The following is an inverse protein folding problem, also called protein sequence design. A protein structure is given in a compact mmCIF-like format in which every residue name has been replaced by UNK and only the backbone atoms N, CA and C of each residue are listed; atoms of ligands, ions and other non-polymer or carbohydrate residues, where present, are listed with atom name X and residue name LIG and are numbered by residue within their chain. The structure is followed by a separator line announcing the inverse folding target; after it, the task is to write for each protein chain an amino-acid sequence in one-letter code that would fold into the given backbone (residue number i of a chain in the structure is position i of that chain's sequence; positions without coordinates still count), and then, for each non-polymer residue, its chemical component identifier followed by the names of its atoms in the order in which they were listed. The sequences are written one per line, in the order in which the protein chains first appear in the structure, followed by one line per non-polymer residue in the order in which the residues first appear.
data_IF_111303927939
#
_entry.id   IF_111303927939
#
_cell.length_a   1.000
_cell.length_b   1.000
_cell.length_c   1.000
_cell.angle_alpha   90.00
_cell.angle_beta   90.00
_cell.angle_gamma   90.00
#
_symmetry.space_group_name_H-M   'P 1'
#
loop_
_entity.id
_entity.type
_entity.pdbx_description
1 polymer ?
#
# COMPACT_ATOMS: atom_id res chain seq x y z
N UNK A 1 4.10 14.99 -14.36
CA UNK A 1 3.20 16.40 -13.66
C UNK A 1 3.81 16.27 -12.13
N UNK A 2 3.84 17.34 -11.78
CA UNK A 2 4.66 17.69 -11.02
C UNK A 2 3.44 17.96 -10.10
N UNK A 3 3.51 17.06 -8.70
CA UNK A 3 2.72 16.52 -7.20
C UNK A 3 3.66 17.90 -6.74
N UNK A 4 2.78 19.09 -6.88
CA UNK A 4 3.02 20.33 -5.53
C UNK A 4 1.75 19.52 -4.90
N UNK A 5 1.72 18.56 -3.93
CA UNK A 5 0.74 18.17 -3.10
C UNK A 5 -0.23 18.39 -2.95
N UNK A 6 -1.43 17.84 -3.31
CA UNK A 6 -2.84 18.44 -3.47
C UNK A 6 -3.24 18.62 -2.43
N UNK A 7 -2.71 18.65 -1.14
CA UNK A 7 -2.73 18.78 0.30
C UNK A 7 -2.75 20.60 0.47
N UNK A 8 -1.46 20.64 0.26
CA UNK A 8 -1.13 22.75 0.28
C UNK A 8 -2.03 23.38 -0.35
N UNK A 9 -2.97 22.70 -1.62
CA UNK A 9 -3.78 23.79 -1.76
C UNK A 9 -5.57 23.17 -1.67
N UNK A 10 -5.38 22.17 -1.05
CA UNK A 10 -7.05 21.79 -1.12
C UNK A 10 -8.31 22.88 -0.58
N UNK A 11 -7.61 23.17 0.63
CA UNK A 11 -8.39 24.20 1.20
C UNK A 11 -8.54 25.61 0.44
N UNK A 12 -7.39 26.08 -0.19
CA UNK A 12 -7.44 27.27 -1.21
C UNK A 12 -8.40 26.87 -2.08
N UNK A 13 -8.74 25.35 -3.07
CA UNK A 13 -9.32 25.27 -3.67
C UNK A 13 -10.89 25.18 -3.32
N UNK A 14 -11.00 24.46 -2.05
CA UNK A 14 -12.25 24.29 -1.86
C UNK A 14 -13.20 25.52 -1.51
N UNK A 15 -12.42 26.73 -0.90
CA UNK A 15 -12.79 28.16 -0.91
C UNK A 15 -13.10 28.82 -2.01
N UNK A 16 -11.97 28.70 -3.55
CA UNK A 16 -11.91 29.85 -4.26
C UNK A 16 -12.92 29.00 -5.40
N UNK A 17 -13.02 27.47 -5.23
CA UNK A 17 -14.45 26.90 -6.37
C UNK A 17 -15.42 26.83 -5.57
N UNK A 18 -16.03 27.55 -4.55
CA UNK A 18 -17.39 27.02 -3.32
C UNK A 18 -18.00 26.15 -3.41
N UNK A 19 -16.99 25.14 -3.28
CA UNK A 19 -17.68 23.45 -3.06
C UNK A 19 -19.06 23.26 -2.07
N UNK A 20 -18.90 24.20 -1.15
CA UNK A 20 -19.87 24.51 0.37
C UNK A 20 -21.18 24.93 -0.55
N UNK A 21 -21.34 25.68 -1.61
CA UNK A 21 -22.13 26.13 -2.55
C UNK A 21 -22.64 24.82 -3.13
N UNK A 22 -21.52 24.77 -4.06
CA UNK A 22 -21.72 23.23 -5.11
C UNK A 22 -23.02 22.20 -4.93
N UNK A 23 -22.45 21.70 -3.69
CA UNK A 23 -23.09 20.58 -3.21
C UNK A 23 -24.39 21.15 -2.35
N UNK A 24 -24.66 22.10 -2.05
CA UNK A 24 -26.13 22.31 -1.43
C UNK A 24 -27.00 22.55 -3.33
N UNK A 25 -26.22 23.37 -3.98
CA UNK A 25 -26.98 23.70 -5.29
C UNK A 25 -27.13 22.69 -6.27
N UNK A 26 -26.27 21.38 -6.44
CA UNK A 26 -26.52 20.41 -7.51
C UNK A 26 -25.31 20.82 -7.94
N UNK A 27 -24.97 19.72 -8.65
CA UNK A 27 -23.09 18.94 -9.08
C UNK A 27 -23.72 18.18 -10.62
N UNK A 28 -23.17 17.94 -11.49
CA UNK A 28 -22.71 17.05 -12.54
C UNK A 28 -21.94 15.75 -11.73
N UNK A 29 -21.91 14.50 -12.64
CA UNK A 29 -21.13 13.38 -12.21
C UNK A 29 -19.57 13.51 -12.02
N UNK A 30 -19.30 14.64 -13.13
CA UNK A 30 -17.59 14.73 -13.07
C UNK A 30 -17.40 15.66 -11.73
N UNK A 31 -18.40 16.61 -11.71
CA UNK A 31 -17.91 17.63 -10.59
C UNK A 31 -17.59 16.87 -9.23
N UNK A 32 -19.05 15.95 -9.01
CA UNK A 32 -18.98 15.13 -7.81
C UNK A 32 -18.05 14.24 -7.79
N UNK A 33 -16.89 13.70 -8.50
CA UNK A 33 -15.27 13.18 -8.44
C UNK A 33 -14.72 13.95 -7.97
N UNK A 34 -14.19 14.93 -8.66
CA UNK A 34 -13.60 16.32 -8.53
C UNK A 34 -14.07 16.52 -6.80
N UNK A 35 -14.92 16.89 -6.14
CA UNK A 35 -15.14 17.10 -4.88
C UNK A 35 -14.66 16.29 -4.32
N UNK A 36 -14.89 14.89 -4.53
CA UNK A 36 -14.40 13.85 -3.53
C UNK A 36 -13.12 13.99 -3.42
N UNK A 37 -12.20 13.78 -4.67
CA UNK A 37 -10.34 14.45 -4.12
C UNK A 37 -10.08 15.18 -3.58
N UNK A 38 -11.20 16.51 -3.71
CA UNK A 38 -10.98 18.03 -2.78
C UNK A 38 -10.90 17.37 -1.65
N UNK A 39 -11.90 16.71 -0.91
CA UNK A 39 -12.22 16.33 0.23
C UNK A 39 -11.76 15.61 0.56
N UNK A 40 -11.34 14.54 -0.14
CA UNK A 40 -9.93 13.54 0.53
C UNK A 40 -9.01 14.05 0.53
N UNK A 41 -8.46 15.19 -0.01
CA UNK A 41 -7.29 15.66 -0.08
C UNK A 41 -7.44 16.89 1.18
N UNK A 42 -8.31 17.11 1.68
CA UNK A 42 -9.04 18.46 3.27
C UNK A 42 -8.98 17.15 4.48
N UNK A 43 -9.49 15.82 3.89
CA UNK A 43 -9.14 15.09 5.17
C UNK A 43 -7.56 14.50 5.23
N UNK A 44 -6.93 15.04 4.95
CA UNK A 44 -5.26 14.68 5.24
C UNK A 44 -4.84 15.60 5.62
N UNK A 45 -4.92 15.63 7.00
CA UNK A 45 -4.76 16.66 7.97
C UNK A 45 -2.62 16.26 8.35
N UNK A 46 -1.60 17.35 7.95
CA UNK A 46 -0.31 17.33 8.42
C UNK A 46 0.03 18.31 8.85
N UNK A 47 1.22 19.01 8.18
CA UNK A 47 1.79 20.28 8.88
C UNK A 47 0.86 21.57 8.41
N UNK A 48 -0.08 21.05 7.32
CA UNK A 48 -0.73 21.80 6.70
C UNK A 48 -2.41 21.76 7.24
N UNK A 49 -3.56 22.58 7.58
CA UNK A 49 -4.83 22.69 8.26
C UNK A 49 -5.65 22.31 6.75
N UNK A 50 -6.48 21.38 6.81
CA UNK A 50 -7.66 21.42 5.64
C UNK A 50 -8.45 21.54 6.42
N UNK A 51 -10.05 20.01 6.74
CA UNK A 51 -10.84 19.77 7.00
C UNK A 51 -10.95 21.11 8.45
N UNK A 52 -10.02 20.86 9.41
CA UNK A 52 -10.09 21.54 10.95
C UNK A 52 -9.98 22.94 10.41
N UNK A 53 -9.40 23.80 9.39
CA UNK A 53 -9.20 25.14 9.48
C UNK A 53 -11.16 25.68 9.39
N UNK A 54 -12.05 24.96 8.99
CA UNK A 54 -13.49 25.38 8.84
C UNK A 54 -14.04 25.16 9.81
N UNK A 55 -14.93 26.09 10.48
CA UNK A 55 -16.46 25.55 11.26
C UNK A 55 -16.83 24.55 11.29
N UNK A 56 -16.58 24.19 12.53
CA UNK A 56 -16.84 22.74 12.68
C UNK A 56 -18.49 22.07 11.81
N UNK A 57 -19.71 23.05 11.96
CA UNK A 57 -20.93 23.35 11.74
C UNK A 57 -20.70 23.11 9.84
N UNK A 58 -20.24 24.05 9.71
CA UNK A 58 -19.56 24.35 7.56
C UNK A 58 -19.21 22.84 7.51
N UNK A 59 -17.88 22.21 7.95
CA UNK A 59 -17.84 20.96 7.35
C UNK A 59 -18.60 19.87 7.53
N UNK A 60 -19.69 19.97 8.72
CA UNK A 60 -20.55 18.71 8.77
C UNK A 60 -22.06 18.88 7.75
N UNK A 61 -21.80 20.37 7.58
CA UNK A 61 -22.84 20.70 6.42
C UNK A 61 -22.49 20.28 4.90
N UNK A 62 -21.39 20.55 4.83
CA UNK A 62 -20.69 20.74 3.51
C UNK A 62 -20.55 18.62 3.11
N UNK A 63 -20.41 18.20 4.23
CA UNK A 63 -20.01 16.26 4.03
C UNK A 63 -21.33 15.70 3.84
N UNK A 64 -22.50 16.57 4.84
CA UNK A 64 -23.90 15.88 4.53
C UNK A 64 -24.88 16.36 3.22
N UNK A 65 -24.27 17.65 2.61
CA UNK A 65 -24.55 17.50 1.09
C UNK A 65 -23.82 16.97 0.22
N UNK A 66 -22.69 16.65 0.10
CA UNK A 66 -22.34 16.04 -0.44
C UNK A 66 -22.70 14.56 -0.50
N UNK A 67 -22.99 13.63 0.30
CA UNK A 67 -23.65 12.34 1.03
C UNK A 67 -24.94 12.70 0.09
N UNK A 68 -25.71 13.46 0.38
CA UNK A 68 -27.09 14.22 -0.61
C UNK A 68 -26.97 13.74 -1.93
N UNK A 69 -26.02 14.12 -2.57
CA UNK A 69 -25.86 14.17 -4.10
C UNK A 69 -25.13 12.64 -4.16
N UNK A 70 -24.71 11.58 -3.78
CA UNK A 70 -24.57 10.52 -4.08
C UNK A 70 -25.22 9.56 -4.68
N UNK A 71 -26.75 10.11 -3.98
CA UNK A 71 -27.94 9.06 -4.14
C UNK A 71 -28.05 9.06 -5.87
N UNK A 72 -27.94 10.51 -7.00
CA UNK A 72 -28.68 10.48 -8.15
C UNK A 72 -27.37 10.97 -8.94
N UNK A 73 -26.22 10.41 -8.33
CA UNK A 73 -24.58 10.54 -9.40
C UNK A 73 -24.31 9.29 -9.17
N UNK A 74 -23.67 9.17 -10.29
CA UNK A 74 -22.93 7.74 -10.93
C UNK A 74 -21.66 8.04 -9.70
N UNK A 75 -21.50 6.96 -8.73
CA UNK A 75 -20.32 6.35 -8.43
C UNK A 75 -18.99 6.31 -8.66
N UNK A 76 -17.96 6.65 -8.06
CA UNK A 76 -16.81 6.39 -8.33
C UNK A 76 -15.74 5.68 -7.51
N UNK A 77 -14.73 5.20 -7.28
CA UNK A 77 -13.53 4.79 -6.62
C UNK A 77 -13.03 6.14 -5.75
N UNK A 78 -12.92 7.19 -6.36
CA UNK A 78 -12.46 8.69 -5.73
C UNK A 78 -14.00 8.77 -4.27
N UNK A 79 -15.46 8.74 -4.51
CA UNK A 79 -16.27 8.66 -4.06
C UNK A 79 -16.66 7.82 -2.98
N UNK A 80 -16.38 6.58 -3.45
CA UNK A 80 -16.26 5.52 -2.36
C UNK A 80 -14.90 5.53 -1.13
N UNK A 81 -14.07 5.89 -2.16
CA UNK A 81 -13.07 5.89 -0.84
C UNK A 81 -13.10 7.32 0.04
N UNK A 82 -13.52 8.24 -0.43
CA UNK A 82 -13.71 9.26 0.96
C UNK A 82 -14.89 8.94 1.65
N UNK A 83 -16.18 8.37 1.17
CA UNK A 83 -17.19 7.57 2.21
C UNK A 83 -16.48 6.89 3.21
N UNK A 84 -15.55 5.90 2.99
CA UNK A 84 -14.94 5.24 3.37
C UNK A 84 -14.28 5.42 4.79
N UNK A 85 -13.08 6.77 4.21
CA UNK A 85 -12.44 7.90 5.19
C UNK A 85 -13.62 8.37 6.16
N UNK A 86 -14.62 8.90 6.09
CA UNK A 86 -16.24 9.50 6.45
C UNK A 86 -16.23 8.25 7.54
N UNK A 87 -16.64 7.49 7.45
CA UNK A 87 -17.23 5.90 8.20
C UNK A 87 -16.44 6.17 9.32
N UNK A 88 -14.71 6.04 9.02
CA UNK A 88 -13.72 5.87 10.53
C UNK A 88 -13.47 7.43 10.99
N UNK A 89 -13.63 7.96 10.61
CA UNK A 89 -13.06 9.52 11.25
C UNK A 89 -14.52 10.08 12.29
N UNK A 90 -13.85 10.04 13.49
CA UNK A 90 -14.42 9.91 14.59
C UNK A 90 -15.10 11.75 14.55
N UNK A 91 -14.53 12.73 13.79
CA UNK A 91 -15.35 13.91 13.70
C UNK A 91 -16.75 13.77 13.11
N UNK A 92 -16.96 12.88 11.95
CA UNK A 92 -18.15 12.56 11.29
C UNK A 92 -18.58 11.33 12.10
N UNK A 93 -18.32 11.25 13.17
CA UNK A 93 -19.28 9.83 13.56
C UNK A 93 -20.94 9.78 13.68
N UNK A 94 -21.57 11.11 13.59
CA UNK A 94 -22.95 10.67 13.33
C UNK A 94 -23.34 10.53 11.97
N UNK A 95 -22.52 10.44 10.97
CA UNK A 95 -23.29 10.50 9.41
C UNK A 95 -22.63 8.84 9.30
N UNK A 96 -21.84 8.09 10.32
CA UNK A 96 -21.45 6.78 10.43
C UNK A 96 -22.25 5.50 9.68
N UNK A 97 -23.58 5.33 10.21
CA UNK A 97 -24.32 4.78 9.35
C UNK A 97 -25.04 4.69 7.99
N UNK A 98 -24.83 6.11 7.86
CA UNK A 98 -25.36 6.46 6.40
C UNK A 98 -23.95 6.28 5.25
N UNK A 99 -23.01 6.73 6.05
CA UNK A 99 -21.63 6.24 5.01
C UNK A 99 -21.12 4.73 4.81
N UNK A 100 -21.86 3.73 5.81
CA UNK A 100 -22.15 2.61 5.41
C UNK A 100 -22.95 1.60 4.90
N UNK A 101 -24.35 2.43 4.52
CA UNK A 101 -25.65 2.44 3.72
C UNK A 101 -24.65 2.52 2.21
N UNK A 102 -24.66 3.51 2.35
CA UNK A 102 -23.59 3.85 0.61
C UNK A 102 -22.46 2.93 0.08
N UNK A 103 -21.76 2.56 0.88
CA UNK A 103 -20.73 1.36 0.78
C UNK A 103 -21.22 0.18 0.38
N UNK A 104 -22.39 -0.09 1.21
CA UNK A 104 -23.00 -1.84 1.08
C UNK A 104 -24.27 -1.16 -0.47
N UNK A 105 -24.38 -0.04 -0.75
CA UNK A 105 -25.03 -0.02 -1.89
C UNK A 105 -24.83 -0.67 -3.56
N UNK A 106 -25.15 -1.77 -3.80
CA UNK A 106 -24.87 -2.00 -5.30
C UNK A 106 -24.02 -1.21 -6.77
N UNK A 107 -24.36 0.09 -6.31
CA UNK A 107 -23.55 0.99 -6.93
C UNK A 107 -21.82 1.03 -6.93
N UNK A 108 -21.77 1.42 -5.44
CA UNK A 108 -20.40 1.18 -4.74
C UNK A 108 -19.81 0.10 -5.03
N UNK A 109 -20.58 -0.88 -4.47
CA UNK A 109 -19.88 -2.94 -5.06
C UNK A 109 -19.43 -2.75 -5.98
N UNK A 110 -19.72 -2.27 -7.69
CA UNK A 110 -19.62 -2.52 -8.24
C UNK A 110 -18.21 -1.72 -9.26
N UNK A 111 -18.67 -0.49 -8.31
CA UNK A 111 -16.92 0.00 -9.11
C UNK A 111 -15.91 -0.11 -8.10
N UNK A 112 -16.01 -0.67 -6.76
CA UNK A 112 -15.21 -1.92 -6.06
C UNK A 112 -14.69 -2.79 -6.87
N UNK A 113 -15.53 -3.65 -7.66
CA UNK A 113 -15.55 -4.90 -7.91
C UNK A 113 -14.65 -4.37 -9.24
N UNK A 114 -15.09 -3.12 -9.88
CA UNK A 114 -14.21 -2.79 -11.09
C UNK A 114 -13.00 -2.30 -10.94
N UNK A 115 -12.90 -1.67 -10.15
CA UNK A 115 -11.31 -1.30 -9.32
C UNK A 115 -10.40 -2.66 -9.20
N UNK A 116 -10.86 -3.07 -8.54
CA UNK A 116 -9.87 -5.16 -8.12
C UNK A 116 -9.51 -5.21 -9.49
N UNK A 117 -10.33 -5.13 -10.47
CA UNK A 117 -9.46 -5.68 -11.96
C UNK A 117 -8.62 -5.15 -12.24
N UNK A 118 -8.00 -4.10 -11.83
CA UNK A 118 -6.66 -2.76 -12.29
C UNK A 118 -6.16 -2.87 -11.08
N UNK A 119 -6.42 -3.92 -9.97
CA UNK A 119 -5.39 -3.63 -8.45
C UNK A 119 -5.46 -2.36 -7.74
N UNK A 120 -6.18 -2.13 -7.94
CA UNK A 120 -7.06 -0.79 -7.05
C UNK A 120 -8.50 -1.29 -5.78
N UNK A 121 -8.42 -0.53 -5.36
CA UNK A 121 -9.56 -0.67 -4.48
C UNK A 121 -9.79 -1.36 -3.15
N UNK A 122 -8.74 -2.26 -3.08
CA UNK A 122 -8.37 -3.13 -1.92
C UNK A 122 -8.78 -3.41 -0.87
N UNK A 123 -8.54 -1.65 0.02
CA UNK A 123 -8.88 -0.99 1.36
C UNK A 123 -10.47 -1.30 1.52
N UNK A 124 -11.31 -0.60 0.19
CA UNK A 124 -12.28 -0.62 -0.01
C UNK A 124 -13.11 -2.36 -0.10
N UNK A 125 -12.74 -2.89 -0.74
CA UNK A 125 -13.10 -4.53 -0.59
C UNK A 125 -13.25 -5.08 0.63
N UNK A 126 -11.67 -4.54 1.60
CA UNK A 126 -11.33 -4.96 2.88
C UNK A 126 -12.72 -4.47 3.77
N UNK A 127 -12.95 -3.69 3.77
CA UNK A 127 -13.72 -3.14 4.71
C UNK A 127 -15.55 -3.03 3.72
N UNK A 128 -15.91 -3.73 2.75
CA UNK A 128 -17.24 -3.95 2.62
C UNK A 128 -17.38 -5.73 2.31
N UNK A 129 -16.38 -6.38 2.88
CA UNK A 129 -15.95 -7.47 2.57
C UNK A 129 -16.58 -8.15 1.16
N UNK A 130 -16.13 -7.26 0.23
CA UNK A 130 -16.16 -8.00 -1.27
C UNK A 130 -14.60 -9.03 -1.64
N UNK A 131 -14.95 -9.87 -1.57
CA UNK A 131 -13.50 -11.06 -2.31
C UNK A 131 -12.82 -10.13 -3.06
N UNK A 132 -11.57 -10.10 -2.93
CA UNK A 132 -10.86 -9.31 -3.73
C UNK A 132 -9.20 -10.22 -4.27
N UNK A 133 -9.29 -10.96 -3.51
CA UNK A 133 -8.12 -12.10 -3.73
C UNK A 133 -7.65 -12.47 -4.83
N UNK A 134 -8.48 -13.06 -6.06
CA UNK A 134 -8.44 -14.12 -6.99
C UNK A 134 -8.52 -12.70 -7.93
N UNK A 135 -8.94 -11.34 -8.19
CA UNK A 135 -8.81 -10.45 -9.00
C UNK A 135 -7.62 -9.61 -8.78
N UNK A 136 -7.10 -9.29 -7.50
CA UNK A 136 -5.58 -8.94 -7.71
C UNK A 136 -4.94 -10.27 -8.27
N UNK A 137 -4.67 -11.31 -7.63
CA UNK A 137 -4.16 -12.36 -8.60
C UNK A 137 -3.93 -11.99 -10.27
N UNK A 138 -5.14 -12.19 -10.41
CA UNK A 138 -5.13 -12.21 -12.19
C UNK A 138 -4.72 -10.93 -12.21
N UNK A 139 -4.58 -9.50 -11.93
CA UNK A 139 -3.86 -8.44 -12.40
C UNK A 139 -2.76 -8.61 -12.52
N UNK A 140 -1.87 -9.18 -11.48
CA UNK A 140 -0.64 -9.34 -10.66
C UNK A 140 0.28 -10.38 -11.81
N UNK A 141 -0.97 -11.29 -12.04
CA UNK A 141 -0.61 -12.19 -13.35
C UNK A 141 -0.26 -12.20 -14.80
N UNK A 142 -1.44 -10.87 -15.42
CA UNK A 142 -1.17 -9.97 -16.46
C UNK A 142 -0.88 -8.95 -16.69
N UNK A 143 -0.38 -8.14 -15.39
CA UNK A 143 1.11 -7.20 -15.38
C UNK A 143 1.46 -6.91 -14.24
N UNK A 144 2.78 -7.49 -14.34
CA UNK A 144 3.17 -7.61 -13.23
C UNK A 144 4.18 -6.79 -12.48
N UNK A 145 4.38 -6.02 -13.51
CA UNK A 145 5.12 -4.39 -13.02
C UNK A 145 4.06 -3.47 -12.88
N UNK A 146 2.55 -3.99 -12.95
CA UNK A 146 1.61 -2.54 -12.22
C UNK A 146 1.46 -3.49 -10.81
N UNK A 147 1.13 -4.29 -10.64
CA UNK A 147 0.43 -5.61 -9.57
C UNK A 147 1.10 -5.65 -8.69
N UNK A 148 2.63 -5.56 -8.64
CA UNK A 148 3.46 -6.42 -7.73
C UNK A 148 3.46 -5.79 -6.23
N UNK A 149 3.27 -4.58 -6.04
CA UNK A 149 3.18 -4.07 -4.96
C UNK A 149 1.71 -4.51 -4.03
N UNK A 150 0.88 -4.83 -4.57
CA UNK A 150 -0.27 -5.37 -4.21
C UNK A 150 -0.21 -7.34 -3.39
N UNK A 151 1.41 -7.78 -3.73
CA UNK A 151 1.72 -9.26 -3.21
C UNK A 151 0.84 -8.97 -1.66
N UNK A 152 1.61 -8.02 -0.90
CA UNK A 152 0.98 -8.06 0.77
C UNK A 152 -0.12 -8.14 1.34
N UNK A 153 -1.06 -8.02 0.19
CA UNK A 153 -2.99 -8.35 0.52
C UNK A 153 -2.66 -9.67 0.36
N UNK A 154 -2.34 -10.40 -0.60
CA UNK A 154 -2.35 -12.17 -0.49
C UNK A 154 -1.82 -12.89 0.06
N UNK A 155 -0.60 -12.69 0.55
CA UNK A 155 0.52 -13.53 1.55
C UNK A 155 -0.51 -13.98 2.75
N UNK A 156 -1.50 -13.20 3.63
CA UNK A 156 -2.22 -13.39 4.32
C UNK A 156 -3.00 -14.82 4.31
N UNK A 157 -2.99 -14.65 2.91
CA UNK A 157 -3.62 -16.35 2.75
C UNK A 157 -3.10 -16.87 2.39
N UNK A 158 -2.61 -18.56 2.84
CA UNK A 158 -1.82 -19.69 2.39
C UNK A 158 -2.26 -20.37 1.02
N UNK A 159 -3.20 -20.08 0.54
CA UNK A 159 -3.64 -20.51 -0.50
C UNK A 159 -3.61 -19.68 -1.76
N UNK A 160 -3.15 -18.24 -1.43
CA UNK A 160 -2.70 -17.61 -2.45
C UNK A 160 -0.93 -17.22 -2.24
N UNK A 161 -0.32 -17.34 -1.26
CA UNK A 161 0.97 -17.31 -0.75
C UNK A 161 1.75 -18.10 -1.77
N UNK A 162 1.72 -18.96 -2.51
CA UNK A 162 2.80 -19.95 -2.58
C UNK A 162 2.42 -19.42 -4.52
N UNK A 163 1.35 -19.19 -4.95
CA UNK A 163 0.98 -18.61 -6.16
C UNK A 163 1.67 -17.21 -6.37
N UNK A 164 1.74 -16.01 -5.07
CA UNK A 164 2.42 -14.80 -4.93
C UNK A 164 3.93 -15.37 -5.22
N UNK A 165 4.68 -16.10 -4.90
CA UNK A 165 5.66 -16.53 -4.58
C UNK A 165 6.83 -16.97 -5.84
N UNK A 166 5.50 -18.21 -6.49
CA UNK A 166 6.02 -18.66 -8.12
C UNK A 166 5.79 -17.60 -8.62
N UNK A 167 4.86 -16.72 -8.96
CA UNK A 167 4.98 -15.34 -9.79
C UNK A 167 6.27 -14.53 -9.39
N UNK A 168 6.81 -14.52 -8.24
CA UNK A 168 7.92 -13.41 -8.41
C UNK A 168 8.57 -14.32 -8.63
N UNK A 169 9.33 -15.38 -8.37
CA UNK A 169 10.63 -15.97 -8.85
C UNK A 169 10.13 -16.67 -10.42
N UNK A 170 9.16 -16.17 -10.77
CA UNK A 170 9.08 -16.45 -12.43
C UNK A 170 9.46 -15.28 -13.19
N UNK A 171 9.18 -13.91 -12.66
CA UNK A 171 9.46 -12.74 -13.08
C UNK A 171 10.46 -12.19 -12.96
N UNK A 172 11.02 -12.36 -11.70
CA UNK A 172 12.40 -11.88 -11.79
C UNK A 172 13.53 -12.57 -12.06
N UNK A 173 14.75 -12.24 -12.73
CA UNK A 173 16.01 -12.58 -12.48
C UNK A 173 16.58 -12.81 -11.49
N UNK A 174 16.30 -13.57 -10.35
CA UNK A 174 16.97 -13.59 -9.59
C UNK A 174 18.84 -14.14 -9.28
N UNK A 175 19.02 -14.77 -10.28
CA UNK A 175 20.34 -15.08 -10.50
C UNK A 175 21.47 -14.10 -10.98
N UNK A 176 20.61 -13.12 -11.69
CA UNK A 176 20.91 -12.41 -12.26
C UNK A 176 21.49 -10.93 -11.66
N UNK A 177 20.53 -10.74 -10.63
CA UNK A 177 20.30 -10.03 -9.82
C UNK A 177 21.52 -9.77 -8.88
N UNK A 178 21.90 -11.11 -8.32
CA UNK A 178 23.31 -11.27 -7.20
C UNK A 178 24.33 -10.54 -7.88
N UNK A 179 25.49 -9.78 -6.66
CA UNK A 179 26.00 -9.24 -7.26
C UNK A 179 26.83 -8.85 -5.81
N UNK A 180 28.09 -7.98 -5.74
CA UNK A 180 28.81 -7.77 -5.09
C UNK A 180 28.17 -6.53 -4.18
N UNK A 181 28.01 -6.27 -2.78
CA UNK A 181 27.82 -5.68 -1.89
C UNK A 181 28.12 -4.04 -2.07
N UNK A 182 27.32 -3.06 -2.68
CA UNK A 182 27.59 -1.37 -3.06
C UNK A 182 26.96 -0.77 -2.09
N UNK A 183 27.78 0.33 -2.02
CA UNK A 183 26.77 1.54 -1.15
C UNK A 183 25.59 2.00 -1.65
N UNK A 184 25.25 1.63 -3.13
CA UNK A 184 23.68 2.11 -3.56
C UNK A 184 22.03 2.23 -2.88
N UNK A 185 21.48 2.42 -2.57
CA UNK A 185 20.07 2.51 -2.12
C UNK A 185 19.48 2.11 -3.17
N UNK A 186 19.71 2.09 -4.34
CA UNK A 186 18.57 1.18 -5.28
C UNK A 186 18.10 2.39 -6.23
N UNK A 187 17.75 3.74 -5.53
CA UNK A 187 16.89 4.64 -6.20
C UNK A 187 16.47 4.77 -7.60
N UNK A 188 17.20 4.45 -8.43
CA UNK A 188 17.25 4.62 -9.68
C UNK A 188 16.38 3.37 -10.65
N UNK A 189 15.77 3.97 -11.63
CA UNK A 189 15.09 3.43 -12.52
C UNK A 189 15.98 1.81 -12.86
N UNK A 190 16.92 1.79 -13.20
CA UNK A 190 17.64 0.75 -13.52
C UNK A 190 17.61 -0.82 -12.49
N UNK A 191 16.76 -0.45 -10.69
CA UNK A 191 17.06 -1.30 -10.34
C UNK A 191 15.66 -1.74 -9.83
N UNK A 192 14.67 -1.51 -10.96
CA UNK A 192 13.39 -1.58 -10.73
C UNK A 192 13.24 -3.41 -10.23
N UNK A 193 14.00 -4.47 -10.44
CA UNK A 193 13.61 -5.82 -10.26
C UNK A 193 13.89 -5.50 -8.42
N UNK A 194 15.20 -4.97 -7.91
CA UNK A 194 15.43 -4.85 -6.87
C UNK A 194 14.13 -4.63 -5.78
N UNK A 195 13.50 -2.93 -6.43
CA UNK A 195 12.46 -2.80 -5.51
C UNK A 195 11.46 -3.58 -5.84
N UNK A 196 11.08 -4.82 -6.95
CA UNK A 196 9.96 -5.34 -6.23
C UNK A 196 10.52 -6.57 -5.95
N UNK A 197 11.57 -7.16 -5.07
CA UNK A 197 12.38 -8.19 -4.61
C UNK A 197 11.58 -7.38 -2.93
N UNK A 198 12.56 -5.95 -3.09
CA UNK A 198 11.93 -5.48 -1.86
C UNK A 198 10.57 -5.60 -1.31
N UNK A 199 9.80 -5.23 -1.79
CA UNK A 199 8.44 -5.47 -1.56
C UNK A 199 8.15 -6.82 -1.26
N UNK A 200 8.12 -8.10 -2.11
CA UNK A 200 7.96 -9.49 -1.46
C UNK A 200 8.87 -9.58 0.05
N UNK A 201 9.86 -9.48 -0.43
CA UNK A 201 10.99 -9.58 0.80
C UNK A 201 10.19 -8.89 2.15
N UNK A 202 9.98 -8.27 2.07
CA UNK A 202 8.62 -7.42 3.48
C UNK A 202 7.50 -8.25 4.10
N UNK A 203 7.18 -8.25 2.85
CA UNK A 203 5.92 -8.75 3.07
C UNK A 203 6.53 -10.31 4.10
N UNK A 204 7.34 -11.18 3.60
CA UNK A 204 7.66 -11.89 4.68
C UNK A 204 8.42 -12.63 5.47
N UNK A 205 8.72 -11.37 6.08
CA UNK A 205 8.49 -10.85 8.12
C UNK A 205 7.78 -12.03 8.79
N UNK A 206 6.35 -11.99 8.17
CA UNK A 206 5.71 -12.59 9.20
C UNK A 206 5.27 -14.06 9.14
N UNK A 207 5.87 -14.50 7.59
CA UNK A 207 6.01 -16.07 7.30
C UNK A 207 7.39 -16.74 7.31
N UNK A 208 7.66 -17.05 8.80
CA UNK A 208 9.11 -18.01 8.80
C UNK A 208 9.31 -18.67 7.64
N UNK A 209 10.69 -19.35 7.45
CA UNK A 209 11.09 -19.62 5.82
C UNK A 209 10.52 -20.07 4.55
N UNK A 210 9.39 -19.12 4.39
CA UNK A 210 8.25 -19.18 3.56
C UNK A 210 8.88 -18.35 2.53
N UNK A 211 9.67 -18.46 1.07
CA UNK A 211 10.18 -18.09 0.20
C UNK A 211 11.71 -17.35 0.83
N UNK A 212 12.20 -18.12 1.32
CA UNK A 212 13.68 -18.43 1.88
C UNK A 212 14.79 -17.93 0.53
N UNK A 213 14.43 -18.76 -0.87
CA UNK A 213 14.86 -18.48 -1.87
C UNK A 213 15.13 -16.57 -2.31
N UNK A 214 14.18 -15.96 -2.41
CA UNK A 214 13.98 -14.29 -1.93
C UNK A 214 14.49 -14.04 -1.35
N UNK A 215 14.36 -14.18 -0.09
CA UNK A 215 15.46 -13.63 0.54
C UNK A 215 16.63 -14.21 0.39
N UNK A 216 17.33 -15.18 0.18
CA UNK A 216 18.59 -15.49 -0.28
C UNK A 216 19.23 -14.69 -1.31
N UNK A 217 18.18 -14.48 -2.43
CA UNK A 217 18.01 -13.08 -3.31
C UNK A 217 18.30 -11.78 -2.59
N UNK A 218 17.55 -11.78 -1.46
CA UNK A 218 17.91 -10.21 -1.47
C UNK A 218 18.68 -9.93 -0.41
N UNK A 219 19.72 -11.14 0.47
CA UNK A 219 20.88 -10.53 0.23
C UNK A 219 21.95 -10.83 -0.16
N UNK A 220 22.00 -11.27 -1.10
CA UNK A 220 22.81 -11.61 -2.42
C UNK A 220 22.84 -10.21 -3.21
N UNK A 221 22.04 -9.49 -2.91
CA UNK A 221 21.63 -7.91 -3.95
C UNK A 221 22.97 -7.10 -3.39
N UNK A 222 23.13 -6.19 -4.47
CA UNK A 222 24.28 -4.89 -4.76
C UNK A 222 23.71 -3.80 -3.88
N UNK A 223 22.56 -3.97 -3.79
CA UNK A 223 21.69 -2.65 -3.00
C UNK A 223 21.45 -2.83 -1.61
N UNK A 224 21.97 -1.87 -0.75
CA UNK A 224 21.95 -1.39 0.53
C UNK A 224 20.29 -2.32 1.15
N UNK A 225 19.40 -1.63 0.61
CA UNK A 225 17.99 -1.52 1.01
C UNK A 225 17.70 -2.90 0.55
N UNK A 226 17.51 -3.77 -0.54
CA UNK A 226 17.56 -5.08 -0.29
C UNK A 226 17.96 -5.75 0.88
N UNK A 227 19.37 -6.00 1.46
CA UNK A 227 20.28 -6.51 2.36
C UNK A 227 19.32 -6.06 3.78
N UNK A 228 19.37 -5.07 3.47
CA UNK A 228 18.78 -4.20 5.07
C UNK A 228 17.13 -5.31 5.22
N UNK A 229 16.26 -5.27 4.09
CA UNK A 229 15.06 -6.04 4.51
C UNK A 229 15.48 -7.23 4.63
N UNK A 230 16.52 -8.08 4.08
CA UNK A 230 16.67 -9.16 3.52
C UNK A 230 16.83 -9.80 5.15
N UNK A 231 17.56 -9.45 5.94
CA UNK A 231 18.43 -9.60 7.18
C UNK A 231 17.55 -8.98 7.85
N UNK A 232 16.82 -7.83 8.20
CA UNK A 232 15.25 -7.61 9.00
C UNK A 232 14.36 -9.11 8.87
N UNK A 233 14.09 -9.53 8.06
CA UNK A 233 13.32 -10.57 7.92
C UNK A 233 13.48 -11.69 8.24
N UNK A 234 15.09 -12.16 8.14
CA UNK A 234 15.68 -13.17 8.94
C UNK A 234 15.55 -12.97 10.18
N UNK A 235 15.75 -11.63 10.52
CA UNK A 235 15.86 -11.53 12.28
C UNK A 235 14.61 -11.70 12.24
N UNK A 236 13.24 -11.57 12.00
CA UNK A 236 12.04 -11.53 12.55
C UNK A 236 11.56 -13.00 12.40
N UNK A 237 11.79 -14.07 11.56
CA UNK A 237 12.08 -15.33 11.38
C UNK A 237 13.14 -16.41 12.68
N UNK A 238 13.62 -16.02 12.98
CA UNK A 238 14.73 -16.32 14.06
C UNK A 238 13.48 -15.91 15.43
N UNK A 239 13.07 -14.86 15.40
CA UNK A 239 12.40 -14.06 16.54
C UNK A 239 11.15 -14.51 16.74
N UNK A 240 10.36 -15.24 15.59
CA UNK A 240 9.10 -15.70 15.71
C UNK A 240 9.46 -17.15 16.14
N UNK A 241 10.52 -18.12 15.57
CA UNK A 241 11.16 -19.13 15.91
C UNK A 241 11.45 -19.78 17.35
N UNK A 242 12.04 -18.76 18.01
CA UNK A 242 12.70 -18.47 18.92
C UNK A 242 13.80 -19.33 19.06
N UNK A 243 14.99 -18.86 17.68
CA UNK A 243 16.12 -19.54 17.50
C UNK A 243 17.06 -18.58 17.10
N UNK A 244 18.31 -19.48 16.63
CA UNK A 244 19.51 -18.52 16.49
C UNK A 244 19.52 -18.87 15.08
N UNK A 245 20.14 -18.04 14.34
CA UNK A 245 20.64 -18.26 12.41
C UNK A 245 20.66 -19.37 12.12
N UNK A 246 21.76 -20.06 12.90
CA UNK A 246 22.05 -21.30 12.69
C UNK A 246 20.62 -23.00 13.06
N UNK A 247 19.96 -22.45 13.97
CA UNK A 247 19.06 -23.07 14.36
C UNK A 247 17.87 -23.15 12.92
N UNK A 248 17.96 -21.60 12.21
CA UNK A 248 16.80 -21.83 11.77
C UNK A 248 16.73 -22.40 10.22
N UNK A 249 17.72 -22.16 9.47
CA UNK A 249 18.43 -22.58 8.22
C UNK A 249 19.46 -22.56 8.00
N UNK A 250 20.20 -23.65 7.67
CA UNK A 250 22.02 -23.51 7.10
C UNK A 250 22.15 -23.13 6.16
N UNK A 251 21.17 -22.70 4.66
CA UNK A 251 20.86 -22.17 3.59
C UNK A 251 21.48 -20.31 4.22
N UNK A 252 20.24 -20.33 4.90
CA UNK A 252 20.14 -18.80 5.35
C UNK A 252 21.51 -18.16 6.03
N UNK A 253 22.53 -19.31 7.30
CA UNK A 253 23.15 -18.75 7.80
C UNK A 253 24.59 -18.97 6.90
N UNK A 254 24.71 -19.37 5.71
CA UNK A 254 25.54 -19.44 4.61
C UNK A 254 25.22 -18.07 4.21
N UNK A 255 24.44 -17.35 3.50
CA UNK A 255 24.14 -16.49 2.72
C UNK A 255 24.28 -15.34 3.80
N UNK A 256 23.98 -15.48 5.37
CA UNK A 256 24.59 -14.25 5.92
C UNK A 256 25.98 -14.20 6.28
N UNK A 257 26.48 -15.32 6.23
CA UNK A 257 27.98 -15.42 6.84
C UNK A 257 28.76 -14.94 5.45
N UNK A 258 28.16 -15.33 4.08
CA UNK A 258 28.86 -14.54 2.47
C UNK A 258 28.63 -12.90 2.93
N UNK A 259 27.49 -12.72 3.09
CA UNK A 259 27.15 -11.12 3.41
C UNK A 259 27.98 -10.38 3.94
N UNK A 260 28.18 -11.05 5.56
CA UNK A 260 28.54 -10.57 6.39
C UNK A 260 30.69 -10.31 6.12
N UNK A 261 31.24 -11.72 5.51
CA UNK A 261 32.64 -11.52 5.13
C UNK A 261 32.38 -10.64 3.62
N UNK A 262 31.83 -10.00 2.92
CA UNK A 262 31.34 -9.03 1.26
C UNK A 262 31.17 -7.60 1.69
N UNK A 263 30.72 -7.53 3.37
CA UNK A 263 29.66 -6.53 3.01
C UNK A 263 30.81 -5.23 3.45
N UNK A 264 30.20 -3.71 2.44
CA UNK A 264 30.97 -2.58 2.42
C UNK A 264 30.27 -1.60 3.25
N UNK A 265 28.75 -1.48 3.16
CA UNK A 265 28.32 -0.49 4.24
C UNK A 265 28.37 -0.48 6.27
N UNK A 266 28.70 0.49 6.39
CA UNK A 266 28.89 0.41 7.83
C UNK A 266 27.61 0.40 8.59
N UNK A 267 26.18 1.02 7.99
CA UNK A 267 25.05 0.72 8.41
C UNK A 267 24.46 -0.65 8.26
N UNK A 268 25.11 -1.61 7.21
CA UNK A 268 24.59 -2.96 7.15
C UNK A 268 25.38 -3.68 7.95
N UNK A 269 27.07 -3.62 8.13
CA UNK A 269 27.69 -4.41 9.25
C UNK A 269 26.97 -4.12 10.53
N UNK A 270 26.84 -3.11 10.93
CA UNK A 270 25.68 -2.51 12.29
C UNK A 270 24.55 -3.62 12.15
N UNK A 271 23.90 -3.49 11.69
CA UNK A 271 22.46 -4.31 11.67
C UNK A 271 22.82 -5.92 11.72
N UNK A 272 23.88 -6.37 11.18
CA UNK A 272 23.91 -7.88 11.48
C UNK A 272 24.44 -7.97 12.74
N UNK A 273 25.41 -7.29 13.02
CA UNK A 273 26.30 -7.30 14.68
C UNK A 273 24.78 -7.00 15.85
N UNK A 274 23.51 -6.00 15.54
CA UNK A 274 22.61 -5.76 16.39
C UNK A 274 21.54 -7.13 16.29
N UNK A 275 21.90 -7.83 15.22
CA UNK A 275 20.56 -9.11 15.44
C UNK A 275 21.56 -9.91 15.45
N UNK A 276 23.04 -10.20 16.12
CA UNK A 276 23.54 -11.11 16.51
C UNK A 276 23.73 -12.46 15.73
N UNK A 277 23.94 -11.82 14.38
CA UNK A 277 24.75 -12.78 13.04
C UNK A 277 25.74 -12.65 12.87
#
# INVERSE_FOLDING_TARGET
RNNVTEDYSALDVYQKADIGGMVKGGVTDMQLDQIACVLNAMLEEGPVRGISALPEQEAKEMISGFLDQTAAHTMTLNICNLILRLLHDERFAAISERCQAILDSYSCRRVIEKALENGRGIRAAQETGIPYEEKILAHMKADFDSGYANCNYLLTNEAYREQVLDLFRTALPLDSMAGAPTENNGYSKEYANEHKLEYIVQGLEKYPLCGTDLVIAGLRSPIVTCRSIALRTVSEWCKAKECTLAGLSDELSQAVEQLKAAEVSGNIKKRIEEYGF
#
